data_IF_411639943028
#
_entry.id   IF_411639943028
#
_cell.length_a   1.000
_cell.length_b   1.000
_cell.length_c   1.000
_cell.angle_alpha   90.00
_cell.angle_beta   90.00
_cell.angle_gamma   90.00
#
_symmetry.space_group_name_H-M   'P 1'
#
loop_
_entity.id
_entity.type
_entity.pdbx_description
1 polymer ?
#
# COMPACT_ATOMS: atom_id res chain seq x y z
N UNK A 1 -1.83 -1.64 -14.05
CA UNK A 1 -3.03 -2.30 -13.96
C UNK A 1 -4.57 -1.83 -15.42
N UNK A 2 -3.57 -2.48 -16.46
CA UNK A 2 -4.99 -1.86 -17.28
C UNK A 2 -6.32 -2.16 -17.19
N UNK A 3 -7.28 -1.05 -17.49
CA UNK A 3 -8.63 -1.20 -17.34
C UNK A 3 -9.34 -2.62 -17.99
N UNK A 4 -9.07 -3.66 -19.14
CA UNK A 4 -9.28 -4.79 -19.16
C UNK A 4 -9.05 -5.95 -17.67
N UNK A 5 -7.76 -5.61 -17.30
CA UNK A 5 -7.41 -6.31 -16.10
C UNK A 5 -8.12 -6.37 -14.53
N UNK A 6 -8.95 -4.91 -14.72
CA UNK A 6 -9.80 -4.71 -13.52
C UNK A 6 -11.00 -5.52 -13.93
N UNK A 7 -11.63 -5.08 -14.95
CA UNK A 7 -12.52 -5.75 -15.17
C UNK A 7 -12.82 -6.94 -14.87
N UNK A 8 -12.07 -8.04 -15.46
CA UNK A 8 -11.89 -9.31 -15.00
C UNK A 8 -11.57 -9.22 -13.58
N UNK A 9 -10.84 -9.07 -13.09
CA UNK A 9 -10.57 -9.59 -11.18
C UNK A 9 -12.15 -8.87 -10.37
N UNK A 10 -12.63 -8.05 -11.20
CA UNK A 10 -13.85 -7.64 -10.84
C UNK A 10 -15.01 -8.53 -10.48
N UNK A 11 -15.03 -9.09 -12.22
CA UNK A 11 -15.93 -10.45 -12.07
C UNK A 11 -15.79 -11.56 -11.80
N UNK A 12 -14.58 -11.89 -11.02
CA UNK A 12 -14.14 -13.21 -10.73
C UNK A 12 -14.45 -13.28 -8.96
N UNK A 13 -14.56 -11.40 -8.33
CA UNK A 13 -15.32 -11.17 -7.32
C UNK A 13 -16.71 -11.54 -7.00
N UNK A 14 -17.08 -11.19 -8.24
CA UNK A 14 -18.91 -11.05 -8.33
C UNK A 14 -19.22 -12.33 -7.99
N UNK A 15 -18.27 -13.52 -8.67
CA UNK A 15 -18.74 -14.91 -9.10
C UNK A 15 -18.56 -15.71 -7.82
N UNK A 16 -17.99 -14.93 -6.55
CA UNK A 16 -18.10 -15.48 -5.49
C UNK A 16 -19.60 -15.57 -4.58
N UNK A 17 -20.70 -14.56 -4.95
CA UNK A 17 -21.83 -14.50 -4.28
C UNK A 17 -22.97 -14.75 -5.22
N UNK A 18 -23.74 -15.10 -5.88
CA UNK A 18 -25.13 -14.23 -6.15
C UNK A 18 -25.39 -13.17 -5.15
N UNK A 19 -25.68 -12.36 -6.34
CA UNK A 19 -26.21 -10.84 -5.71
C UNK A 19 -25.18 -9.99 -5.92
N UNK A 20 -23.98 -10.12 -5.97
CA UNK A 20 -22.60 -9.16 -6.35
C UNK A 20 -22.80 -9.09 -8.17
N UNK A 21 -22.63 -7.69 -8.70
CA UNK A 21 -22.47 -7.24 -9.75
C UNK A 21 -20.85 -6.71 -9.99
N UNK A 22 -20.19 -7.09 -11.46
CA UNK A 22 -19.17 -7.06 -11.77
C UNK A 22 -18.54 -5.49 -11.61
N UNK A 23 -19.65 -4.54 -11.60
CA UNK A 23 -19.50 -3.41 -12.28
C UNK A 23 -19.81 -2.67 -11.41
N UNK A 24 -20.45 -2.96 -9.88
CA UNK A 24 -20.52 -2.30 -8.26
C UNK A 24 -18.88 -2.60 -8.59
N UNK A 25 -18.41 -4.08 -8.30
CA UNK A 25 -16.87 -4.40 -7.83
C UNK A 25 -15.87 -3.77 -8.69
N UNK A 26 -16.12 -3.17 -9.90
CA UNK A 26 -15.35 -2.53 -10.70
C UNK A 26 -14.95 -1.03 -10.00
N UNK A 27 -16.13 -0.84 -10.01
CA UNK A 27 -17.20 0.76 -8.96
C UNK A 27 -15.58 0.62 -7.96
N UNK A 28 -16.50 -0.02 -6.54
CA UNK A 28 -15.25 -0.29 -5.34
C UNK A 28 -14.04 -0.37 -5.13
N UNK A 29 -13.95 -1.11 -6.58
CA UNK A 29 -12.23 -1.12 -6.55
C UNK A 29 -11.17 0.00 -6.98
N UNK A 30 -11.83 0.98 -8.22
CA UNK A 30 -11.37 2.12 -8.49
C UNK A 30 -11.89 3.37 -7.51
N UNK A 31 -12.73 3.17 -6.43
CA UNK A 31 -12.65 4.23 -5.90
C UNK A 31 -12.10 3.72 -4.26
N UNK A 32 -11.52 2.51 -4.35
CA UNK A 32 -11.18 2.16 -2.71
C UNK A 32 -12.16 1.83 -1.79
N UNK A 33 -13.31 1.79 -2.13
CA UNK A 33 -14.63 2.15 -1.18
C UNK A 33 -15.74 1.38 -1.31
N UNK A 34 -16.43 0.26 -0.70
CA UNK A 34 -17.93 -0.12 -1.02
C UNK A 34 -19.08 0.48 -0.59
N UNK A 35 -19.57 0.86 -1.71
CA UNK A 35 -21.25 1.74 -1.35
C UNK A 35 -22.06 1.35 -0.16
N UNK A 36 -22.25 2.26 0.06
CA UNK A 36 -23.28 1.67 1.70
C UNK A 36 -24.68 1.13 1.05
N UNK A 37 -24.75 0.03 1.86
CA UNK A 37 -25.98 -0.79 2.11
C UNK A 37 -25.69 -1.55 1.12
N UNK A 38 -24.01 -2.16 0.59
CA UNK A 38 -24.19 -2.96 -0.40
C UNK A 38 -23.64 -4.54 -0.05
N UNK A 39 -25.08 -5.08 1.13
CA UNK A 39 -24.70 -6.13 1.79
C UNK A 39 -24.29 -7.25 0.81
N UNK A 40 -24.92 -7.85 -0.33
CA UNK A 40 -24.03 -9.27 -1.08
C UNK A 40 -23.12 -8.70 -2.30
N UNK A 41 -22.26 -7.54 -2.30
CA UNK A 41 -21.40 -7.00 -2.70
C UNK A 41 -20.18 -7.26 -1.84
N UNK A 42 -20.00 -6.56 0.04
CA UNK A 42 -19.66 -6.67 0.55
C UNK A 42 -19.31 -8.52 1.53
N UNK A 43 -20.18 -9.46 1.34
CA UNK A 43 -19.90 -10.29 1.50
C UNK A 43 -19.26 -11.03 -0.12
N UNK A 44 -19.59 -10.79 -1.22
CA UNK A 44 -18.44 -11.19 -1.77
C UNK A 44 -17.22 -10.96 -1.98
N UNK A 45 -17.26 -9.28 -1.97
CA UNK A 45 -15.50 -9.22 -1.03
C UNK A 45 -14.79 -9.80 -0.25
N UNK A 46 -15.74 -10.35 1.22
CA UNK A 46 -14.95 -11.05 2.73
C UNK A 46 -15.09 -12.40 1.71
N UNK A 47 -15.45 -12.69 1.05
CA UNK A 47 -15.57 -14.52 0.81
C UNK A 47 -13.97 -14.22 -0.40
N UNK A 48 -14.12 -13.61 -1.02
CA UNK A 48 -12.78 -13.72 -2.14
C UNK A 48 -11.64 -13.51 -1.35
N UNK A 49 -11.83 -12.62 0.03
CA UNK A 49 -10.77 -12.56 0.72
C UNK A 49 -9.92 -13.52 2.23
N UNK A 50 -10.96 -14.39 1.67
CA UNK A 50 -10.72 -15.69 2.13
C UNK A 50 -10.08 -16.80 1.35
N UNK A 51 -9.88 -16.61 0.59
CA UNK A 51 -9.80 -17.61 -0.58
C UNK A 51 -8.67 -17.70 -1.66
N UNK A 52 -7.10 -17.83 -0.89
CA UNK A 52 -5.98 -17.20 -1.81
C UNK A 52 -5.51 -18.15 -2.66
N UNK A 53 -6.28 -19.47 -2.78
CA UNK A 53 -6.11 -20.70 -3.39
C UNK A 53 -6.76 -20.86 -4.34
N UNK A 54 -7.57 -20.04 -4.73
CA UNK A 54 -8.92 -20.17 -5.96
C UNK A 54 -8.37 -18.98 -6.65
N UNK A 55 -8.35 -17.81 -6.35
CA UNK A 55 -7.77 -16.81 -7.35
C UNK A 55 -6.88 -16.25 -6.74
N UNK A 56 -6.18 -15.65 -6.38
CA UNK A 56 -4.84 -15.55 -6.14
C UNK A 56 -5.14 -13.27 -6.13
N UNK A 57 -5.37 -13.03 -7.65
CA UNK A 57 -5.70 -11.41 -7.92
C UNK A 57 -7.29 -11.24 -7.17
N UNK A 58 -8.14 -12.05 -7.16
CA UNK A 58 -9.19 -11.87 -6.30
C UNK A 58 -9.41 -11.42 -5.16
N UNK A 59 -8.35 -12.36 -4.33
CA UNK A 59 -8.35 -12.30 -3.24
C UNK A 59 -7.17 -10.84 -2.85
N UNK A 60 -5.97 -10.91 -3.47
CA UNK A 60 -5.49 -9.48 -3.12
C UNK A 60 -6.17 -8.18 -3.37
N UNK A 61 -7.14 -8.40 -4.44
CA UNK A 61 -8.31 -7.18 -4.62
C UNK A 61 -9.03 -6.83 -4.01
N UNK A 62 -9.63 -7.75 -3.10
CA UNK A 62 -10.37 -8.06 -2.14
C UNK A 62 -9.86 -7.32 -0.71
N UNK A 63 -9.07 -8.19 -0.34
CA UNK A 63 -7.95 -7.12 0.46
C UNK A 63 -7.42 -6.33 0.95
N UNK A 64 -6.98 -5.76 -0.28
CA UNK A 64 -6.19 -4.23 -0.70
C UNK A 64 -8.01 -3.54 -0.15
N UNK A 65 -9.09 -3.90 -1.03
CA UNK A 65 -10.52 -2.82 -0.76
C UNK A 65 -10.57 -2.94 0.74
N UNK A 66 -10.68 -3.75 1.41
CA UNK A 66 -10.67 -4.26 2.94
C UNK A 66 -10.01 -3.42 3.45
N UNK A 67 -8.76 -3.01 3.26
CA UNK A 67 -7.86 -2.35 4.21
C UNK A 67 -7.73 -1.11 4.12
N UNK A 68 -8.25 -0.92 2.45
CA UNK A 68 -8.66 0.83 2.14
C UNK A 68 -9.78 1.36 3.38
N UNK A 69 -10.62 0.07 3.06
CA UNK A 69 -12.12 0.70 3.78
C UNK A 69 -11.98 1.21 5.46
N UNK A 70 -11.40 0.27 5.95
CA UNK A 70 -10.39 -0.12 7.84
C UNK A 70 -10.14 1.48 7.51
N UNK A 71 -9.13 1.31 6.69
CA UNK A 71 -8.09 2.90 6.95
C UNK A 71 -8.91 4.37 6.93
N UNK A 72 -10.22 4.42 6.00
CA UNK A 72 -10.43 5.57 5.54
C UNK A 72 -11.83 5.91 7.25
N UNK A 73 -11.71 4.80 7.99
CA UNK A 73 -12.62 4.92 9.54
C UNK A 73 -13.48 5.16 8.85
N UNK A 74 -14.12 4.89 7.32
CA UNK A 74 -15.49 5.31 7.22
C UNK A 74 -16.86 3.88 7.06
N UNK A 75 -16.49 2.74 7.39
CA UNK A 75 -17.40 1.85 7.69
C UNK A 75 -18.66 1.62 8.95
N UNK A 76 -19.36 2.09 8.11
CA UNK A 76 -20.98 2.17 9.31
C UNK A 76 -20.63 0.81 10.22
N UNK A 77 -20.36 -0.60 9.50
CA UNK A 77 -20.11 -1.61 9.75
C UNK A 77 -18.71 -2.27 10.88
N UNK A 78 -19.09 -3.10 11.62
CA UNK A 78 -17.87 -3.61 12.19
C UNK A 78 -17.12 -3.97 10.76
N UNK A 79 -15.68 -3.28 11.03
CA UNK A 79 -14.68 -4.13 9.72
C UNK A 79 -14.81 -5.35 10.34
N UNK A 80 -14.47 -6.66 8.89
CA UNK A 80 -14.00 -8.13 9.34
C UNK A 80 -12.74 -7.69 10.21
N UNK A 81 -12.78 -9.01 10.92
CA UNK A 81 -11.68 -9.16 11.74
C UNK A 81 -10.30 -9.67 11.32
N UNK A 82 -9.68 -8.60 10.40
CA UNK A 82 -8.58 -7.78 9.25
C UNK A 82 -7.19 -8.68 10.20
N UNK A 83 -7.08 -8.70 11.47
CA UNK A 83 -6.21 -9.40 12.37
C UNK A 83 -5.95 -11.42 12.08
N UNK A 84 -7.57 -11.74 12.31
CA UNK A 84 -8.05 -12.78 11.90
C UNK A 84 -7.06 -13.34 10.27
N UNK A 85 -7.72 -12.23 9.24
CA UNK A 85 -7.04 -12.57 7.97
C UNK A 85 -5.84 -12.22 8.03
N UNK A 86 -5.09 -11.34 8.18
CA UNK A 86 -3.56 -11.30 8.22
C UNK A 86 -2.97 -13.04 9.07
N UNK A 87 -3.56 -13.19 9.89
CA UNK A 87 -2.56 -14.31 10.62
C UNK A 87 -3.30 -15.67 9.74
N UNK A 88 -4.16 -15.81 9.13
CA UNK A 88 -4.70 -17.09 8.17
C UNK A 88 -4.19 -16.93 7.52
N UNK A 89 -3.82 -15.77 6.61
CA UNK A 89 -3.38 -15.93 5.14
C UNK A 89 -2.06 -15.02 4.64
N UNK A 90 -1.15 -14.97 5.73
CA UNK A 90 -0.06 -14.04 5.83
C UNK A 90 1.23 -14.66 5.11
N UNK A 91 0.99 -16.18 4.31
CA UNK A 91 1.75 -16.88 3.55
C UNK A 91 1.89 -16.21 2.39
N UNK A 92 0.03 -15.96 2.30
CA UNK A 92 -0.41 -15.94 0.79
C UNK A 92 -0.06 -14.28 0.36
N UNK A 93 -0.40 -13.98 1.12
CA UNK A 93 0.23 -11.92 0.99
C UNK A 93 1.47 -11.94 0.96
N UNK A 94 2.50 -12.58 1.62
CA UNK A 94 4.33 -12.87 1.10
C UNK A 94 4.34 -13.39 -0.26
N UNK A 95 3.60 -14.04 -0.45
CA UNK A 95 3.55 -14.47 -1.88
C UNK A 95 3.42 -13.65 -3.16
N UNK A 96 2.65 -12.44 -2.92
CA UNK A 96 2.15 -11.46 -3.64
C UNK A 96 3.36 -11.00 -4.56
N UNK A 97 3.26 -10.49 -5.85
CA UNK A 97 3.78 -9.73 -6.50
C UNK A 97 4.50 -8.51 -5.86
N UNK A 98 5.86 -8.06 -6.07
CA UNK A 98 6.56 -7.22 -4.58
C UNK A 98 5.41 -6.01 -4.35
N UNK A 99 4.64 -5.88 -5.52
CA UNK A 99 4.29 -4.22 -5.78
C UNK A 99 3.06 -4.49 -4.56
N UNK A 100 1.91 -5.75 -5.10
CA UNK A 100 0.93 -5.79 -4.45
C UNK A 100 1.00 -6.14 -2.92
N UNK A 101 2.18 -6.79 -2.83
CA UNK A 101 3.18 -7.64 -0.96
C UNK A 101 3.20 -6.18 -0.27
N UNK A 102 3.84 -5.26 -0.89
CA UNK A 102 4.27 -4.01 -0.20
C UNK A 102 2.88 -3.15 0.38
N UNK A 103 2.12 -3.37 -0.71
CA UNK A 103 0.82 -2.72 -0.71
C UNK A 103 -0.38 -2.96 0.74
N UNK A 104 -0.60 -4.31 0.34
CA UNK A 104 -1.26 -5.25 1.54
C UNK A 104 0.00 -5.07 3.03
N UNK A 105 0.83 -4.98 2.80
CA UNK A 105 1.82 -4.85 3.82
C UNK A 105 1.39 -3.72 4.82
N UNK A 106 1.70 -3.25 3.74
CA UNK A 106 1.75 -1.52 4.34
C UNK A 106 0.54 -1.35 4.76
N UNK A 107 -0.55 -1.51 4.33
CA UNK A 107 -2.04 -1.31 4.72
C UNK A 107 -1.96 -2.50 6.30
N UNK A 108 -1.84 -3.72 6.38
CA UNK A 108 -1.80 -4.22 7.56
C UNK A 108 -1.06 -3.59 8.28
N UNK A 109 0.37 -2.91 8.20
CA UNK A 109 1.22 -2.22 9.31
C UNK A 109 0.42 -1.13 9.92
N UNK A 110 -0.03 -0.08 9.15
CA UNK A 110 -0.97 1.02 9.64
C UNK A 110 -1.54 0.58 10.45
N UNK A 111 -2.92 -0.27 10.40
CA UNK A 111 -3.94 -0.68 10.88
C UNK A 111 -3.55 -1.48 12.47
N UNK A 112 -2.35 -2.02 12.38
CA UNK A 112 -1.96 -2.42 13.06
C UNK A 112 -1.14 -1.07 14.28
N UNK A 113 -0.57 -0.22 13.76
CA UNK A 113 -0.09 1.14 14.38
C UNK A 113 -0.83 1.82 14.50
N UNK A 114 -2.09 1.88 14.23
CA UNK A 114 -3.42 2.57 14.69
C UNK A 114 -3.92 1.51 16.12
N UNK A 115 -3.95 0.70 16.27
CA UNK A 115 -4.41 -0.07 17.09
C UNK A 115 -5.84 -0.80 16.50
N UNK A 116 -6.47 -0.67 15.45
CA UNK A 116 -7.40 -1.08 14.36
C UNK A 116 -6.85 -2.69 14.00
N UNK A 117 -6.10 -2.80 13.93
CA UNK A 117 -6.22 -4.97 13.59
C UNK A 117 -4.79 -4.80 14.69
N UNK A 118 -5.02 -5.60 15.84
CA UNK A 118 -3.74 -6.00 16.59
C UNK A 118 -3.46 -7.22 16.02
N UNK A 119 -1.82 -7.30 15.72
CA UNK A 119 -1.38 -8.41 14.82
C UNK A 119 -0.46 -9.41 15.75
N UNK A 120 -0.61 -10.46 15.09
CA UNK A 120 0.43 -11.31 16.18
C UNK A 120 1.44 -11.10 15.92
N UNK A 121 1.73 -11.17 14.66
CA UNK A 121 3.29 -10.62 13.68
C UNK A 121 2.86 -10.02 12.77
N UNK A 122 3.17 -8.73 12.95
CA UNK A 122 2.84 -7.63 12.32
C UNK A 122 3.91 -7.62 11.02
N UNK A 123 3.81 -6.91 9.94
CA UNK A 123 4.66 -6.86 8.54
C UNK A 123 5.95 -6.38 8.79
N UNK A 124 7.03 -7.29 8.35
CA UNK A 124 8.59 -6.66 8.53
C UNK A 124 8.82 -5.42 7.54
N UNK A 125 10.00 -4.76 7.72
CA UNK A 125 10.22 -3.94 6.77
C UNK A 125 10.71 -4.68 5.30
N UNK A 126 10.68 -5.93 5.23
CA UNK A 126 11.04 -6.53 3.84
C UNK A 126 9.95 -7.24 3.37
N UNK A 127 8.89 -7.27 4.32
CA UNK A 127 7.49 -7.58 3.74
C UNK A 127 6.53 -6.39 2.90
N UNK A 128 6.95 -5.36 3.57
CA UNK A 128 6.46 -4.06 3.33
C UNK A 128 7.01 -3.50 1.77
N UNK A 129 8.16 -3.50 1.66
CA UNK A 129 9.05 -2.99 0.98
C UNK A 129 9.04 -3.66 -1.01
N UNK A 130 8.34 -2.67 -2.25
CA UNK A 130 8.69 -3.55 -3.62
C UNK A 130 9.94 -3.39 -3.64
N UNK A 131 11.13 -2.85 -3.81
CA UNK A 131 12.79 -3.55 -3.99
C UNK A 131 13.22 -3.53 -2.89
N UNK A 132 14.30 -4.77 -2.62
CA UNK A 132 15.23 -5.23 -1.78
C UNK A 132 16.39 -3.75 -1.32
N UNK A 133 16.49 -3.54 -0.49
CA UNK A 133 17.18 -1.97 -0.12
C UNK A 133 18.68 -2.63 -0.78
N UNK A 134 19.24 -4.13 -0.81
CA UNK A 134 20.76 -3.93 -1.35
C UNK A 134 20.16 -3.30 -3.16
N UNK A 135 19.53 -3.63 -3.21
CA UNK A 135 19.09 -3.19 -5.02
C UNK A 135 19.21 -1.24 -5.21
N UNK A 136 18.15 -1.15 -4.05
CA UNK A 136 18.41 0.87 -4.15
C UNK A 136 19.08 1.26 -3.83
N UNK A 137 20.27 0.70 -2.90
CA UNK A 137 21.42 0.83 -2.59
C UNK A 137 22.30 1.22 -3.90
N UNK A 138 22.44 -0.11 -4.79
CA UNK A 138 23.25 -0.45 -5.56
C UNK A 138 22.48 0.69 -6.77
N UNK A 139 21.19 1.33 -7.06
CA UNK A 139 20.76 2.08 -7.71
C UNK A 139 21.78 3.47 -7.88
N UNK A 140 21.93 3.78 -6.44
CA UNK A 140 22.18 5.13 -5.96
C UNK A 140 23.69 5.49 -6.60
N UNK A 141 24.48 4.31 -6.84
CA UNK A 141 26.32 4.51 -6.86
C UNK A 141 26.13 5.43 -8.01
N UNK A 142 25.37 5.62 -8.91
CA UNK A 142 25.57 6.85 -9.91
C UNK A 142 24.97 8.20 -9.45
N UNK A 143 24.07 8.35 -8.05
CA UNK A 143 23.59 9.70 -7.84
C UNK A 143 24.50 10.72 -7.46
N UNK A 144 24.27 12.12 -7.38
CA UNK A 144 25.39 12.97 -7.22
C UNK A 144 25.43 12.70 -5.77
N UNK A 145 26.78 12.80 -4.81
CA UNK A 145 27.23 12.87 -3.81
C UNK A 145 26.09 13.67 -2.68
N UNK A 146 25.41 14.66 -3.08
CA UNK A 146 24.64 15.18 -2.59
C UNK A 146 23.53 14.98 -1.87
N UNK A 147 22.71 13.82 -2.86
CA UNK A 147 21.70 13.52 -2.92
C UNK A 147 21.99 12.44 -2.93
N UNK A 148 22.93 11.22 -3.03
CA UNK A 148 23.55 9.84 -2.25
C UNK A 148 23.58 9.83 -1.06
N UNK A 149 24.51 10.66 -0.40
CA UNK A 149 24.82 10.67 1.12
C UNK A 149 23.67 10.60 2.18
N UNK A 150 22.66 11.53 2.08
CA UNK A 150 21.62 11.40 3.21
C UNK A 150 20.75 10.29 3.06
N UNK A 151 20.74 9.77 1.99
CA UNK A 151 19.67 8.15 1.35
C UNK A 151 20.17 7.55 1.93
N UNK A 152 22.05 6.92 1.73
CA UNK A 152 21.90 5.89 2.35
C UNK A 152 22.48 5.98 3.93
N UNK A 153 22.30 6.97 4.50
CA UNK A 153 22.37 7.32 5.93
C UNK A 153 20.79 6.95 6.29
N UNK A 154 20.08 7.61 5.66
CA UNK A 154 18.83 7.10 6.05
C UNK A 154 18.28 5.34 6.07
N UNK A 155 18.93 4.93 4.60
CA UNK A 155 18.41 3.79 4.48
C UNK A 155 19.21 2.54 5.61
N UNK A 156 20.47 3.00 6.10
CA UNK A 156 21.03 2.35 6.83
C UNK A 156 20.51 2.90 8.33
N UNK A 157 19.19 3.29 8.54
CA UNK A 157 18.19 3.47 9.61
C UNK A 157 18.73 4.58 10.55
N UNK A 158 19.69 5.42 9.65
CA UNK A 158 20.15 7.19 10.15
C UNK A 158 19.04 7.86 10.54
N UNK A 159 18.71 8.89 10.93
CA UNK A 159 17.81 9.80 11.27
C UNK A 159 17.19 10.55 9.72
N UNK A 160 16.41 10.17 8.91
CA UNK A 160 15.61 11.41 8.54
C UNK A 160 15.57 12.42 8.08
N UNK A 161 15.96 13.45 8.54
CA UNK A 161 15.56 14.58 8.85
C UNK A 161 16.53 15.64 7.60
N UNK A 162 17.69 14.77 7.00
CA UNK A 162 18.07 15.85 6.15
C UNK A 162 17.46 15.14 4.48
N UNK A 163 17.24 13.86 4.94
CA UNK A 163 16.38 13.19 3.47
C UNK A 163 14.98 13.83 3.40
N UNK A 164 14.41 13.76 4.41
CA UNK A 164 12.98 14.11 4.82
C UNK A 164 13.03 15.73 3.98
N UNK A 165 13.55 16.66 4.53
CA UNK A 165 14.17 18.29 3.73
C UNK A 165 14.54 18.21 2.62
N UNK A 166 15.19 16.96 2.06
CA UNK A 166 15.91 16.91 0.62
C UNK A 166 14.66 16.73 0.02
N UNK A 167 13.30 15.92 0.28
CA UNK A 167 12.40 15.47 -0.37
C UNK A 167 11.16 16.92 -0.53
N UNK A 168 11.65 17.34 0.68
CA UNK A 168 10.12 18.94 0.82
C UNK A 168 10.60 19.83 -0.04
N UNK A 169 12.24 19.81 -0.17
CA UNK A 169 12.62 21.34 -0.85
C UNK A 169 12.77 20.79 -2.59
N UNK A 170 12.85 19.21 -2.77
CA UNK A 170 13.47 19.27 -4.26
C UNK A 170 12.52 17.97 -4.75
N UNK A 171 11.26 17.47 -3.92
CA UNK A 171 10.73 16.38 -4.46
C UNK A 171 9.77 16.31 -5.43
N UNK A 172 9.61 17.38 -6.11
CA UNK A 172 8.94 17.21 -7.76
C UNK A 172 10.09 17.24 -8.84
N UNK A 173 11.53 17.55 -8.39
CA UNK A 173 12.72 17.01 -9.57
C UNK A 173 13.09 15.97 -9.33
N UNK A 174 13.04 15.44 -8.26
CA UNK A 174 13.58 14.21 -8.09
C UNK A 174 13.20 13.19 -7.90
N UNK A 175 11.48 12.55 -8.24
CA UNK A 175 10.49 12.44 -9.07
C UNK A 175 11.12 11.52 -10.32
N UNK A 176 11.72 12.19 -11.08
CA UNK A 176 12.40 12.33 -12.74
C UNK A 176 13.31 11.67 -12.55
N UNK A 177 14.03 11.34 -11.30
CA UNK A 177 15.78 10.54 -10.86
C UNK A 177 15.12 9.08 -10.60
N UNK A 178 15.22 8.31 -11.37
CA UNK A 178 14.71 6.85 -11.10
C UNK A 178 15.65 6.18 -9.71
N UNK A 179 16.78 6.82 -9.73
CA UNK A 179 17.72 5.96 -8.56
C UNK A 179 17.58 6.73 -7.22
N UNK A 180 17.08 7.90 -7.31
CA UNK A 180 16.58 8.61 -5.94
C UNK A 180 15.24 8.05 -5.64
N UNK A 181 14.25 8.19 -6.91
CA UNK A 181 13.15 8.37 -6.64
C UNK A 181 12.43 6.37 -6.01
N UNK A 182 13.51 5.55 -6.47
CA UNK A 182 13.14 4.26 -6.10
C UNK A 182 14.02 4.22 -3.84
N UNK A 183 14.68 5.23 -4.13
CA UNK A 183 15.26 5.02 -2.60
C UNK A 183 14.43 6.09 -1.74
N UNK A 184 13.75 7.21 -2.19
CA UNK A 184 12.90 7.50 -1.38
C UNK A 184 11.55 6.81 -1.00
N UNK A 185 10.76 6.18 -2.43
CA UNK A 185 10.15 5.15 -2.09
C UNK A 185 10.24 4.41 -1.07
N UNK A 186 11.53 3.00 -1.15
CA UNK A 186 12.01 3.18 -0.39
C UNK A 186 11.55 2.97 1.23
N UNK A 187 12.34 4.44 1.63
CA UNK A 187 11.97 4.98 2.57
C UNK A 187 10.27 5.50 3.24
N UNK A 188 9.58 5.85 2.22
CA UNK A 188 8.35 5.45 2.13
C UNK A 188 7.28 4.03 2.61
N UNK A 189 8.03 3.24 2.07
CA UNK A 189 7.82 1.79 2.38
C UNK A 189 7.75 1.26 3.71
N UNK A 190 9.05 1.60 4.24
CA UNK A 190 9.76 0.80 5.16
C UNK A 190 10.02 1.43 6.69
N UNK A 191 9.98 2.97 6.09
CA UNK A 191 10.27 3.54 7.57
C UNK A 191 9.02 4.08 8.35
N UNK A 192 8.86 3.65 9.68
CA UNK A 192 7.71 4.55 10.74
C UNK A 192 7.88 5.78 10.76
N UNK A 193 9.05 6.17 11.07
CA UNK A 193 9.43 7.75 11.32
C UNK A 193 9.39 8.36 10.40
N UNK A 194 9.19 7.74 8.80
CA UNK A 194 9.29 8.96 8.06
C UNK A 194 8.11 10.01 8.01
N UNK A 195 8.37 11.19 8.07
CA UNK A 195 7.59 12.08 7.44
C UNK A 195 7.90 13.65 7.41
N UNK A 196 7.77 13.73 5.80
CA UNK A 196 8.46 14.72 5.27
C UNK A 196 8.19 16.02 5.54
N UNK A 197 6.47 15.67 5.85
CA UNK A 197 5.68 16.89 5.20
C UNK A 197 5.23 17.11 7.08
N UNK A 198 6.02 16.61 8.04
CA UNK A 198 5.43 16.81 9.46
C UNK A 198 4.84 18.08 10.29
N UNK A 199 5.76 19.04 9.92
CA UNK A 199 5.97 20.35 10.07
C UNK A 199 4.88 21.26 9.35
N UNK A 200 4.04 20.53 8.33
CA UNK A 200 3.37 21.43 7.10
C UNK A 200 2.12 21.11 7.40
N UNK A 201 1.03 22.04 7.49
CA UNK A 201 -0.07 22.30 7.86
C UNK A 201 -0.81 21.87 6.46
N UNK A 202 -2.23 20.55 6.77
CA UNK A 202 -2.91 20.73 5.95
C UNK A 202 -3.15 20.59 4.29
N UNK A 203 -3.31 22.09 4.76
CA UNK A 203 -3.87 23.02 3.34
C UNK A 203 -2.57 23.14 2.41
N UNK A 204 -1.55 23.32 2.93
CA UNK A 204 -0.31 23.37 2.43
C UNK A 204 0.30 21.84 1.66
N UNK A 205 0.29 20.71 2.60
CA UNK A 205 0.60 19.83 2.16
C UNK A 205 -0.83 19.20 0.96
N UNK A 206 -1.53 19.79 0.80
CA UNK A 206 -2.55 19.37 -0.34
C UNK A 206 -1.79 20.23 -1.53
N UNK A 207 -1.82 21.48 -1.27
CA UNK A 207 -1.43 22.34 -2.49
C UNK A 207 -0.02 22.07 -2.75
N UNK A 208 1.23 21.67 -2.09
CA UNK A 208 2.36 21.78 -2.05
C UNK A 208 3.20 20.50 -2.45
N UNK A 209 2.80 19.22 -1.48
CA UNK A 209 3.22 18.35 -1.36
C UNK A 209 3.21 17.40 -2.39
N UNK A 210 4.42 16.71 -2.23
CA UNK A 210 4.92 15.35 -3.60
C UNK A 210 4.65 14.30 -3.45
N UNK A 211 3.44 13.84 -3.47
CA UNK A 211 3.27 12.44 -3.66
C UNK A 211 4.59 11.78 -4.30
N UNK A 212 4.96 10.49 -3.66
CA UNK A 212 5.73 9.52 -5.06
C UNK A 212 4.75 8.77 -5.69
N UNK A 213 5.15 8.77 -7.06
CA UNK A 213 4.44 7.54 -7.95
C UNK A 213 4.34 6.64 -7.74
N UNK A 214 3.64 5.88 -7.56
CA UNK A 214 3.65 4.23 -7.09
C UNK A 214 3.69 3.82 -9.12
N UNK A 215 4.57 2.99 -9.04
CA UNK A 215 4.76 2.51 -10.20
C UNK A 215 3.44 1.68 -10.92
N UNK A 216 2.80 1.55 -12.24
CA UNK A 216 1.86 0.99 -12.38
C UNK A 216 2.40 -0.52 -12.64
N UNK A 217 1.58 -1.45 -12.22
CA UNK A 217 2.05 -2.81 -12.52
C UNK A 217 1.52 -3.27 -14.01
#
# INVERSE_FOLDING_TARGET
MSVARAGAVAERIAASLPGAEAGDVAAALRSGRLPAGAGPLREAVELAATLPDRDAPAFHAATALLLAEALEGASPLAPPDLAAYHDAHAGAYRAAPAPVRAALMNGFRLLHDAGAAPLDAPPTRADRATRACVVVEAGLKGAPLHLRLPLLAALAGGAPGETEALWRDRGRDLVAAPPVADAMRHLYETRDDWDPWRDWPDDRIAAEGVAIPFEAP
#
